data_IF_442925924321
#
_entry.id   IF_442925924321
#
_cell.length_a   1.000
_cell.length_b   1.000
_cell.length_c   1.000
_cell.angle_alpha   90.00
_cell.angle_beta   90.00
_cell.angle_gamma   90.00
#
_symmetry.space_group_name_H-M   'P 1'
#
loop_
_entity.id
_entity.type
_entity.pdbx_description
1 polymer ?
#
# COMPACT_ATOMS: atom_id res chain seq x y z
N UNK A 1 29.46 45.66 -1.42
CA UNK A 1 29.57 44.39 -1.76
C UNK A 1 29.61 43.32 -0.89
N UNK A 2 30.64 43.84 -0.44
CA UNK A 2 30.96 42.43 0.94
C UNK A 2 30.15 42.09 1.85
N UNK A 3 28.98 42.59 1.81
CA UNK A 3 27.87 42.34 2.83
C UNK A 3 26.83 41.44 2.07
N UNK A 4 26.82 41.26 0.94
CA UNK A 4 26.20 40.09 0.29
C UNK A 4 27.13 39.23 0.65
N UNK A 5 28.25 39.08 -0.02
CA UNK A 5 29.23 37.55 -0.10
C UNK A 5 29.06 37.13 1.68
N UNK A 6 29.13 37.57 2.32
CA UNK A 6 29.07 37.47 4.17
C UNK A 6 27.67 36.38 3.87
N UNK A 7 26.37 36.94 3.04
CA UNK A 7 25.34 36.49 3.37
C UNK A 7 25.81 35.08 2.85
N UNK A 8 26.09 34.59 1.55
CA UNK A 8 26.52 33.03 1.04
C UNK A 8 27.33 32.51 2.21
N UNK A 9 28.71 33.07 2.31
CA UNK A 9 29.07 31.69 3.51
C UNK A 9 28.07 31.78 5.24
N UNK A 10 27.45 32.59 5.10
CA UNK A 10 26.52 32.24 6.82
C UNK A 10 25.42 31.12 5.96
N UNK A 11 24.98 31.11 5.20
CA UNK A 11 24.63 29.60 4.30
C UNK A 11 25.43 28.22 4.05
N UNK A 12 26.53 28.78 3.81
CA UNK A 12 27.45 27.53 3.78
C UNK A 12 27.79 27.36 5.00
N UNK A 13 27.71 27.96 6.66
CA UNK A 13 27.87 28.15 7.77
C UNK A 13 26.20 27.16 8.61
N UNK A 14 25.13 27.57 7.96
CA UNK A 14 23.84 26.45 8.29
C UNK A 14 24.47 25.12 7.73
N UNK A 15 24.48 24.80 8.81
CA UNK A 15 24.25 23.14 8.95
C UNK A 15 23.13 22.61 8.69
N UNK A 16 23.05 22.77 7.27
CA UNK A 16 21.76 22.33 6.64
C UNK A 16 21.84 20.75 6.48
N UNK A 17 21.83 20.16 7.24
CA UNK A 17 21.37 18.35 7.59
C UNK A 17 19.62 18.58 6.60
N UNK A 18 19.88 18.92 5.71
CA UNK A 18 18.65 18.89 4.72
C UNK A 18 18.57 17.61 4.30
N UNK A 19 17.31 16.76 4.63
CA UNK A 19 17.66 15.84 3.64
C UNK A 19 18.59 13.76 4.40
N UNK A 20 19.64 14.50 4.90
CA UNK A 20 20.76 13.53 5.08
C UNK A 20 20.19 12.53 6.33
N UNK A 21 18.94 12.10 6.39
CA UNK A 21 18.23 11.44 7.34
C UNK A 21 17.05 10.38 6.78
N UNK A 22 16.90 10.60 5.24
CA UNK A 22 15.17 10.29 5.30
C UNK A 22 15.25 8.76 4.81
N UNK A 23 16.58 8.19 4.47
CA UNK A 23 17.05 6.41 5.20
C UNK A 23 18.39 6.74 5.27
N UNK A 24 19.05 6.47 6.26
CA UNK A 24 20.00 6.34 6.92
C UNK A 24 20.26 4.77 6.94
N UNK A 25 21.00 4.20 6.43
CA UNK A 25 21.09 2.72 6.79
C UNK A 25 21.74 1.83 8.34
N UNK A 26 20.93 2.61 9.31
CA UNK A 26 20.59 2.14 10.57
C UNK A 26 19.06 3.22 10.91
N UNK A 27 18.01 2.75 10.91
CA UNK A 27 16.34 1.85 11.36
C UNK A 27 16.17 3.95 10.81
N UNK A 28 14.57 3.21 10.70
CA UNK A 28 13.16 4.51 10.97
C UNK A 28 13.18 5.01 12.29
N UNK A 29 13.23 6.30 12.20
CA UNK A 29 12.55 7.20 13.09
C UNK A 29 11.30 6.95 13.14
N UNK A 30 10.67 5.92 13.74
CA UNK A 30 9.50 6.15 13.82
C UNK A 30 8.71 6.61 15.19
N UNK A 31 8.54 7.51 14.51
CA UNK A 31 7.58 8.74 15.67
C UNK A 31 6.69 8.57 16.44
N UNK A 32 5.81 7.66 17.54
CA UNK A 32 5.15 7.88 17.81
C UNK A 32 3.38 7.79 17.65
N UNK A 33 2.61 7.53 18.70
CA UNK A 33 0.93 7.45 18.54
C UNK A 33 0.21 8.52 17.92
N UNK A 34 0.88 9.80 17.09
CA UNK A 34 0.43 10.68 16.06
C UNK A 34 0.50 9.71 15.01
N UNK A 35 -0.78 10.72 14.23
CA UNK A 35 -1.58 10.00 12.91
C UNK A 35 0.20 10.19 12.15
N UNK A 36 0.74 8.78 11.42
CA UNK A 36 1.91 8.93 10.98
C UNK A 36 1.44 9.08 9.44
N UNK A 37 1.88 10.15 8.56
CA UNK A 37 1.45 10.69 7.61
C UNK A 37 2.89 9.81 6.36
N UNK A 38 2.40 8.88 5.46
CA UNK A 38 3.63 8.61 4.15
C UNK A 38 3.83 9.47 2.97
N UNK A 39 4.55 9.58 2.38
CA UNK A 39 5.07 9.80 1.19
C UNK A 39 6.32 9.16 0.56
N UNK A 40 5.65 8.47 -0.82
CA UNK A 40 6.53 7.66 -1.68
C UNK A 40 6.27 8.78 -3.03
N UNK A 41 7.98 8.40 -3.03
CA UNK A 41 8.92 9.15 -4.27
C UNK A 41 9.56 8.38 -4.85
N UNK A 42 9.35 8.42 -6.32
CA UNK A 42 10.78 8.02 -7.03
C UNK A 42 11.92 8.67 -6.75
N UNK A 43 13.10 8.39 -6.85
CA UNK A 43 14.50 9.25 -6.59
C UNK A 43 14.70 9.68 -7.80
N UNK A 44 14.61 8.53 -8.83
CA UNK A 44 14.60 9.36 -10.31
C UNK A 44 13.60 10.71 -10.84
N UNK A 45 12.71 11.47 -9.78
CA UNK A 45 11.61 11.67 -10.59
C UNK A 45 11.45 13.15 -9.53
N UNK A 46 12.17 13.55 -8.95
CA UNK A 46 12.92 14.48 -7.98
C UNK A 46 13.41 15.73 -8.89
N UNK A 47 13.45 17.00 -9.04
CA UNK A 47 14.46 17.58 -9.61
C UNK A 47 15.52 18.66 -9.00
N UNK A 48 16.24 17.58 -9.03
CA UNK A 48 17.27 17.35 -8.60
C UNK A 48 18.28 18.48 -9.53
N UNK A 49 18.22 19.97 -9.20
CA UNK A 49 19.19 20.47 -9.61
C UNK A 49 20.55 20.06 -8.87
N UNK A 50 21.36 19.84 -9.61
CA UNK A 50 23.18 19.58 -8.57
C UNK A 50 23.02 18.40 -8.03
N UNK A 51 22.46 17.25 -8.22
CA UNK A 51 22.60 15.97 -7.32
C UNK A 51 23.66 15.03 -7.79
N UNK A 52 24.56 14.54 -7.36
CA UNK A 52 25.74 13.73 -8.41
C UNK A 52 24.96 12.24 -8.36
N UNK A 53 25.41 11.38 -9.44
CA UNK A 53 24.45 9.77 -9.51
C UNK A 53 24.44 9.42 -8.13
N UNK A 54 25.93 9.48 -7.73
CA UNK A 54 25.45 8.46 -5.97
C UNK A 54 24.42 9.53 -5.28
N UNK A 55 24.62 10.70 -4.91
CA UNK A 55 23.13 11.57 -4.44
C UNK A 55 21.60 10.86 -4.54
N UNK A 56 21.53 10.71 -5.75
CA UNK A 56 20.51 10.15 -6.84
C UNK A 56 20.10 8.81 -6.30
N UNK A 57 20.67 7.93 -6.67
CA UNK A 57 21.00 6.62 -5.78
C UNK A 57 20.52 6.33 -4.24
N UNK A 58 21.27 7.18 -3.69
CA UNK A 58 20.96 7.12 -2.10
C UNK A 58 19.87 8.11 -1.13
N UNK A 59 19.00 8.44 -2.25
CA UNK A 59 17.83 9.13 -1.84
C UNK A 59 16.66 8.41 -1.67
N UNK A 60 15.51 8.97 -0.76
CA UNK A 60 14.74 7.79 0.15
C UNK A 60 13.44 7.67 -1.09
N UNK A 61 12.59 6.22 -0.44
CA UNK A 61 11.35 6.28 -2.10
C UNK A 61 10.45 6.29 -1.07
N UNK A 62 10.64 6.06 0.02
CA UNK A 62 9.57 6.13 1.20
C UNK A 62 10.28 7.22 2.38
N UNK A 63 9.04 8.48 2.92
CA UNK A 63 8.93 8.93 3.94
C UNK A 63 7.96 8.60 4.64
N UNK A 64 8.17 8.31 6.47
CA UNK A 64 7.27 8.51 7.30
C UNK A 64 7.38 9.57 8.38
N UNK A 65 6.22 10.22 8.86
CA UNK A 65 6.22 11.07 9.44
C UNK A 65 5.12 12.10 9.80
N UNK A 66 4.90 12.98 11.00
CA UNK A 66 3.84 13.87 10.68
C UNK A 66 3.15 14.74 9.23
N UNK A 67 2.12 14.11 8.88
CA UNK A 67 1.68 14.38 7.31
C UNK A 67 1.84 16.52 7.83
N UNK A 68 1.73 17.20 8.83
CA UNK A 68 2.21 18.44 8.59
C UNK A 68 3.49 19.19 8.37
N UNK A 69 4.31 18.08 8.64
CA UNK A 69 5.85 18.64 8.04
C UNK A 69 6.01 18.59 7.02
N UNK A 70 5.28 17.31 6.20
CA UNK A 70 5.87 17.18 4.35
C UNK A 70 5.20 17.66 3.83
N UNK A 71 3.55 17.57 3.99
CA UNK A 71 2.83 18.39 3.66
C UNK A 71 2.84 20.02 3.02
N UNK A 72 3.82 20.82 3.76
CA UNK A 72 3.52 21.91 3.72
C UNK A 72 5.26 21.96 2.94
N UNK A 73 5.96 21.48 2.88
CA UNK A 73 7.74 21.10 2.03
C UNK A 73 7.38 20.76 0.37
N UNK A 74 5.78 19.39 0.37
CA UNK A 74 5.69 19.58 -0.90
C UNK A 74 4.54 20.48 -1.86
N UNK A 75 4.50 21.26 -0.92
CA UNK A 75 3.36 21.94 -1.99
C UNK A 75 3.97 23.43 -1.62
N UNK A 76 5.18 23.80 -1.00
CA UNK A 76 6.06 25.06 -1.24
C UNK A 76 6.97 24.69 -2.25
N UNK A 77 7.41 23.69 -3.04
CA UNK A 77 8.31 23.50 -3.77
C UNK A 77 7.70 23.47 -5.66
N UNK A 78 8.02 24.84 -6.11
CA UNK A 78 7.55 25.06 -7.36
C UNK A 78 8.73 24.25 -8.47
N UNK A 79 9.59 23.88 -7.84
CA UNK A 79 10.13 22.59 -9.02
C UNK A 79 9.46 21.33 -8.98
N UNK A 80 8.66 20.95 -7.92
CA UNK A 80 7.87 19.34 -7.42
C UNK A 80 6.92 19.48 -8.25
N UNK A 81 6.97 18.54 -9.14
CA UNK A 81 5.86 18.14 -9.98
C UNK A 81 4.98 16.71 -9.30
N UNK A 82 4.04 17.41 -8.45
CA UNK A 82 3.51 16.15 -7.18
C UNK A 82 2.28 15.82 -8.06
N UNK A 83 2.32 15.21 -9.43
CA UNK A 83 1.54 14.20 -9.98
C UNK A 83 2.86 13.04 -9.84
N UNK A 84 4.28 13.01 -9.98
CA UNK A 84 5.18 11.85 -9.22
C UNK A 84 5.28 11.68 -7.77
N UNK A 85 4.51 11.64 -6.90
CA UNK A 85 4.18 11.55 -5.91
C UNK A 85 3.09 10.89 -5.24
N UNK A 86 3.21 9.84 -4.42
CA UNK A 86 1.93 9.23 -3.72
C UNK A 86 2.19 9.62 -2.32
N UNK A 87 1.17 10.09 -1.77
CA UNK A 87 1.11 10.42 -0.23
C UNK A 87 -0.04 10.43 0.64
N UNK A 88 -0.10 10.15 1.86
CA UNK A 88 -1.38 9.72 2.72
C UNK A 88 -1.13 9.53 4.29
N UNK A 89 -2.03 8.86 4.72
CA UNK A 89 -1.77 8.03 6.33
C UNK A 89 -1.39 6.55 6.22
N UNK A 90 -0.76 6.63 6.80
CA UNK A 90 0.07 5.20 7.28
C UNK A 90 -0.10 5.06 8.40
N UNK A 91 -0.01 3.16 8.85
CA UNK A 91 0.24 2.43 9.85
C UNK A 91 1.52 1.47 10.04
N UNK A 92 2.27 1.71 10.72
CA UNK A 92 3.14 1.12 10.50
C UNK A 92 3.37 -0.18 11.67
N UNK A 93 3.91 -1.32 11.35
CA UNK A 93 3.60 -2.43 12.87
C UNK A 93 4.72 -3.20 11.99
N UNK A 94 5.91 -3.78 13.17
CA UNK A 94 6.48 -4.61 13.04
C UNK A 94 6.28 -6.23 13.00
N UNK A 95 6.53 -6.90 12.05
CA UNK A 95 6.33 -8.57 12.22
C UNK A 95 7.42 -9.23 11.49
N UNK A 96 7.87 -9.54 13.12
CA UNK A 96 9.14 -9.97 13.74
C UNK A 96 9.98 -8.98 13.57
N UNK A 97 11.21 -9.47 12.80
CA UNK A 97 12.54 -8.15 11.91
C UNK A 97 12.06 -7.45 11.22
N UNK A 98 10.98 -7.59 10.53
CA UNK A 98 10.93 -7.14 9.49
C UNK A 98 9.45 -5.83 9.75
N UNK A 99 9.56 -4.49 8.74
CA UNK A 99 8.14 -4.08 8.83
C UNK A 99 7.43 -3.66 7.87
N UNK A 100 5.91 -3.30 8.42
CA UNK A 100 4.96 -3.78 7.67
C UNK A 100 4.68 -1.73 7.46
N UNK A 101 4.19 -1.15 6.20
CA UNK A 101 3.83 -0.38 6.29
C UNK A 101 2.09 0.05 5.43
N UNK A 102 1.15 0.17 6.36
CA UNK A 102 -0.49 0.46 5.79
C UNK A 102 -0.50 0.96 5.47
N UNK A 103 -0.94 1.95 4.09
CA UNK A 103 -1.13 3.19 3.65
C UNK A 103 -1.85 3.09 3.10
N UNK A 104 -2.94 4.69 3.59
CA UNK A 104 -4.22 4.65 2.89
C UNK A 104 -3.60 6.09 1.98
N UNK A 105 -3.78 6.20 0.59
CA UNK A 105 -3.80 7.52 0.01
C UNK A 105 -4.42 8.78 0.29
N UNK A 106 -3.96 9.56 0.12
CA UNK A 106 -4.35 10.84 0.01
C UNK A 106 -5.77 10.93 -0.77
N UNK A 107 -7.05 11.55 -1.07
CA UNK A 107 -6.93 12.05 -1.89
C UNK A 107 -7.20 12.68 -3.11
N UNK A 108 -6.77 12.41 -4.45
CA UNK A 108 -6.46 13.03 -5.32
C UNK A 108 -4.91 12.20 -5.89
N UNK A 109 -4.60 11.68 -5.03
CA UNK A 109 -2.87 10.29 -5.35
C UNK A 109 -3.32 9.09 -5.36
N UNK A 110 -3.51 8.81 -6.49
CA UNK A 110 -3.56 7.53 -6.65
C UNK A 110 -1.47 6.24 -6.58
N UNK A 111 -1.84 5.36 -5.89
CA UNK A 111 -0.40 4.95 -6.35
C UNK A 111 -0.46 3.75 -7.48
N UNK A 112 -0.18 4.32 -8.33
CA UNK A 112 -0.11 3.03 -9.70
C UNK A 112 1.21 2.01 -9.08
N UNK A 113 0.32 0.84 -9.54
CA UNK A 113 1.10 -0.51 -8.73
C UNK A 113 2.46 -0.87 -9.54
N UNK A 114 2.45 -0.47 -10.95
CA UNK A 114 3.65 -0.52 -11.69
C UNK A 114 4.99 0.39 -11.29
N UNK A 115 4.44 1.56 -10.79
CA UNK A 115 5.32 2.34 -9.66
C UNK A 115 5.84 2.31 -8.67
N UNK A 116 4.52 1.52 -7.96
CA UNK A 116 4.67 0.97 -6.00
C UNK A 116 5.97 -0.36 -6.52
N UNK A 117 5.66 -1.28 -7.36
CA UNK A 117 6.67 -2.11 -7.76
C UNK A 117 8.28 -2.17 -7.80
N UNK A 118 8.34 -0.89 -7.98
CA UNK A 118 9.70 -0.80 -8.48
C UNK A 118 10.85 -0.47 -6.48
N UNK A 119 9.35 0.83 -6.20
CA UNK A 119 9.80 1.04 -4.39
C UNK A 119 9.79 -0.72 -3.89
N UNK A 120 8.68 -0.73 -3.53
CA UNK A 120 8.36 -2.70 -3.06
C UNK A 120 9.44 -3.49 -3.24
N UNK A 121 10.25 -3.63 -4.38
CA UNK A 121 11.35 -4.29 -4.95
C UNK A 121 12.52 -3.81 -4.23
N UNK A 122 12.76 -2.15 -3.96
CA UNK A 122 14.16 -1.66 -3.61
C UNK A 122 13.92 -2.02 -1.79
N UNK A 123 13.43 -1.72 -1.71
CA UNK A 123 12.57 -1.77 0.26
C UNK A 123 12.97 -3.25 0.95
N UNK A 124 12.36 -3.73 -0.57
CA UNK A 124 12.40 -5.72 0.23
C UNK A 124 14.03 -5.70 0.32
N UNK A 125 15.13 -5.22 -0.33
CA UNK A 125 16.49 -5.09 -0.13
C UNK A 125 17.47 -4.94 1.05
N UNK A 126 16.72 -4.36 1.47
CA UNK A 126 17.33 -3.91 3.27
C UNK A 126 16.33 -4.90 4.93
N UNK A 127 17.72 -4.44 5.50
CA UNK A 127 17.31 -5.17 6.73
C UNK A 127 17.13 -3.93 7.84
N UNK A 128 15.64 -4.13 8.67
CA UNK A 128 14.56 -4.57 8.40
C UNK A 128 14.13 -4.65 6.88
N UNK A 129 13.71 -5.35 6.61
CA UNK A 129 13.14 -5.33 5.05
C UNK A 129 11.56 -4.91 5.41
N UNK A 130 10.98 -3.60 4.77
CA UNK A 130 10.00 -2.76 4.13
C UNK A 130 8.79 -3.52 3.00
N UNK A 131 7.81 -3.93 3.82
CA UNK A 131 6.74 -4.09 3.08
C UNK A 131 5.50 -2.92 3.26
N UNK A 132 4.96 -2.54 1.95
CA UNK A 132 4.22 -1.33 1.47
C UNK A 132 2.93 -2.60 1.06
N UNK A 133 1.89 -2.14 1.83
CA UNK A 133 0.58 -2.38 1.35
C UNK A 133 -0.36 -1.52 1.51
N UNK A 134 -1.08 -0.93 0.45
CA UNK A 134 -2.38 -0.07 -0.04
C UNK A 134 -3.73 -0.73 0.51
N UNK A 135 -4.00 0.17 1.85
CA UNK A 135 -5.34 -0.27 1.84
C UNK A 135 -6.63 0.49 2.05
N UNK A 136 -7.73 -0.01 2.19
CA UNK A 136 -8.92 1.39 2.05
C UNK A 136 -8.98 1.63 3.00
N UNK A 137 -8.77 1.36 5.13
CA UNK A 137 -8.54 2.01 5.81
C UNK A 137 -7.49 1.92 6.97
N UNK A 138 -7.44 2.35 7.61
CA UNK A 138 -6.20 1.95 8.76
C UNK A 138 -7.18 1.53 9.60
N UNK A 139 -8.16 1.42 10.48
CA UNK A 139 -8.54 0.77 11.05
C UNK A 139 -9.16 -0.67 10.96
N UNK A 140 -9.03 -1.26 9.75
CA UNK A 140 -9.00 -2.62 9.69
C UNK A 140 -7.75 -3.18 9.70
N UNK A 141 -7.12 -2.93 9.29
CA UNK A 141 -5.49 -3.31 10.06
C UNK A 141 -5.43 -3.48 11.57
N UNK A 142 -5.30 -5.00 11.52
CA UNK A 142 -5.22 -5.50 13.12
C UNK A 142 -4.36 -5.06 13.68
N UNK A 143 -4.10 -4.49 14.61
CA UNK A 143 -3.17 -3.60 15.28
C UNK A 143 -2.35 -4.40 16.50
N UNK A 144 -2.01 -5.92 16.22
CA UNK A 144 -1.49 -6.64 17.01
C UNK A 144 0.02 -6.40 16.65
N UNK A 145 0.39 -5.73 15.99
CA UNK A 145 2.06 -5.75 16.26
C UNK A 145 2.44 -4.58 17.43
N UNK A 146 3.15 -5.65 17.71
CA UNK A 146 3.89 -4.56 19.19
C UNK A 146 4.02 -2.91 18.52
N UNK A 147 4.61 -1.80 18.98
CA UNK A 147 4.89 -0.95 18.94
C UNK A 147 6.38 -1.55 18.31
N UNK A 148 7.15 -0.42 17.14
CA UNK A 148 7.99 -0.61 16.41
C UNK A 148 9.32 -1.03 17.47
N UNK A 149 9.75 -1.63 17.89
CA UNK A 149 11.19 -2.09 18.96
C UNK A 149 11.94 -2.64 18.45
N UNK A 150 13.30 -2.55 17.68
CA UNK A 150 14.26 -3.04 16.94
C UNK A 150 14.66 -3.23 18.16
N UNK A 151 15.32 -3.99 18.80
CA UNK A 151 16.33 -4.00 19.99
C UNK A 151 18.06 -5.09 19.14
N UNK A 152 19.03 -4.16 19.01
CA UNK A 152 20.21 -4.58 18.34
C UNK A 152 20.47 -5.66 19.21
N UNK A 153 20.31 -5.77 20.56
CA UNK A 153 21.05 -7.02 21.35
C UNK A 153 19.65 -7.90 21.48
N UNK A 154 18.86 -8.28 21.01
CA UNK A 154 17.99 -9.45 21.11
C UNK A 154 18.55 -10.86 20.75
N UNK A 155 18.88 -11.61 21.87
CA UNK A 155 19.64 -12.95 21.62
C UNK A 155 18.66 -14.08 20.61
N UNK A 156 19.26 -14.71 19.51
CA UNK A 156 19.09 -15.46 18.78
C UNK A 156 18.28 -16.55 19.41
N UNK A 157 18.07 -16.94 20.78
CA UNK A 157 17.01 -17.41 21.38
C UNK A 157 15.77 -16.96 21.74
N UNK A 158 15.76 -15.43 21.77
CA UNK A 158 14.52 -14.95 21.91
C UNK A 158 13.60 -14.54 20.80
N UNK A 159 14.64 -14.27 19.34
CA UNK A 159 13.71 -14.16 18.79
C UNK A 159 13.41 -15.16 17.73
N UNK A 160 14.01 -16.65 18.21
CA UNK A 160 13.42 -17.94 17.82
C UNK A 160 12.15 -17.65 18.15
N UNK A 161 11.76 -17.69 20.10
CA UNK A 161 11.27 -17.83 20.49
C UNK A 161 10.19 -16.72 20.04
N UNK A 162 9.79 -15.32 20.16
CA UNK A 162 9.29 -14.36 19.39
C UNK A 162 8.49 -14.55 18.04
N UNK A 163 9.32 -15.11 17.30
CA UNK A 163 8.95 -15.76 15.89
C UNK A 163 8.07 -16.99 15.60
N UNK A 164 8.16 -17.83 16.78
CA UNK A 164 7.62 -18.92 16.89
C UNK A 164 6.38 -18.59 17.32
N UNK A 165 6.23 -17.64 18.41
CA UNK A 165 5.06 -17.35 18.64
C UNK A 165 4.31 -16.57 17.70
N UNK A 166 4.43 -15.63 16.70
CA UNK A 166 4.14 -14.70 16.09
C UNK A 166 3.37 -16.20 14.43
N UNK A 167 4.11 -17.19 14.48
CA UNK A 167 3.87 -18.07 13.71
C UNK A 167 2.57 -18.95 13.74
N UNK A 168 2.49 -19.43 15.49
CA UNK A 168 1.30 -19.70 16.39
C UNK A 168 0.53 -19.14 15.53
N UNK A 169 0.73 -17.51 16.90
CA UNK A 169 -0.60 -16.70 16.49
C UNK A 169 -1.65 -16.91 15.28
N UNK A 170 -0.52 -16.30 13.77
CA UNK A 170 -1.32 -15.89 12.96
C UNK A 170 -1.87 -17.26 12.15
N UNK A 171 -1.06 -18.67 12.71
CA UNK A 171 -1.79 -19.85 12.23
C UNK A 171 -2.90 -20.65 12.67
N UNK A 172 -3.35 -19.54 13.90
CA UNK A 172 -4.51 -20.16 15.16
C UNK A 172 -5.70 -18.60 14.11
N UNK A 173 -5.16 -18.00 14.06
CA UNK A 173 -6.22 -16.73 13.04
C UNK A 173 -6.55 -17.59 11.94
N UNK A 174 -5.38 -17.74 11.09
CA UNK A 174 -6.65 -18.45 9.57
C UNK A 174 -7.15 -19.78 9.74
N UNK A 175 -7.34 -20.64 11.27
CA UNK A 175 -8.01 -21.38 11.04
C UNK A 175 -9.56 -20.85 11.39
N UNK A 176 -9.42 -19.78 12.39
CA UNK A 176 -10.79 -19.00 13.15
C UNK A 176 -11.36 -18.70 11.44
N UNK A 177 -10.42 -17.75 10.89
CA UNK A 177 -11.13 -16.98 9.26
C UNK A 177 -11.65 -17.96 8.74
N UNK A 178 -11.17 -19.38 8.18
CA UNK A 178 -11.67 -19.92 7.39
C UNK A 178 -12.99 -20.85 8.00
N UNK A 179 -12.84 -21.11 9.23
CA UNK A 179 -14.52 -21.93 10.07
C UNK A 179 -15.35 -20.61 9.84
N UNK A 180 -14.95 -19.21 10.17
CA UNK A 180 -16.17 -18.25 9.91
C UNK A 180 -16.04 -18.17 8.90
N UNK A 181 -15.49 -18.51 7.79
CA UNK A 181 -15.94 -18.16 6.72
C UNK A 181 -17.08 -19.40 5.76
N UNK A 182 -17.01 -20.27 6.34
CA UNK A 182 -17.93 -21.40 6.33
C UNK A 182 -19.52 -21.23 6.56
N UNK A 183 -19.58 -20.36 7.48
CA UNK A 183 -20.87 -20.56 7.94
C UNK A 183 -21.61 -18.84 7.29
N UNK A 184 -20.53 -18.07 6.47
CA UNK A 184 -20.87 -16.07 6.61
C UNK A 184 -21.80 -16.33 5.37
N UNK A 185 -22.36 -15.49 5.19
CA UNK A 185 -23.13 -14.72 4.02
C UNK A 185 -22.37 -14.56 2.89
N UNK A 186 -22.48 -14.32 1.47
CA UNK A 186 -21.29 -13.57 0.45
C UNK A 186 -20.88 -12.63 0.76
N UNK A 187 -21.32 -11.89 1.44
CA UNK A 187 -20.53 -9.95 1.59
C UNK A 187 -20.05 -10.49 3.00
N UNK A 188 -20.18 -10.85 3.67
CA UNK A 188 -19.25 -10.72 5.10
C UNK A 188 -17.99 -11.96 4.55
N UNK A 189 -18.37 -13.17 3.61
CA UNK A 189 -17.33 -14.09 3.12
C UNK A 189 -16.21 -13.48 2.57
N UNK A 190 -16.50 -12.35 1.72
CA UNK A 190 -15.51 -11.21 1.04
C UNK A 190 -14.39 -10.71 1.73
N UNK A 191 -15.59 -10.07 2.66
CA UNK A 191 -14.61 -9.19 3.73
C UNK A 191 -13.31 -10.17 4.63
N UNK A 192 -13.79 -11.45 4.78
CA UNK A 192 -12.98 -12.77 5.33
C UNK A 192 -11.93 -12.78 4.84
N UNK A 193 -12.80 -13.26 3.28
CA UNK A 193 -11.07 -13.72 2.43
C UNK A 193 -10.23 -12.12 2.28
N UNK A 194 -10.71 -11.43 2.21
CA UNK A 194 -9.81 -9.74 2.11
C UNK A 194 -8.80 -10.53 3.13
N UNK A 195 -9.39 -10.44 4.28
CA UNK A 195 -8.77 -10.54 5.88
C UNK A 195 -8.01 -11.93 5.72
N UNK A 196 -8.36 -12.89 5.41
CA UNK A 196 -7.34 -14.46 5.52
C UNK A 196 -6.14 -13.46 4.41
N UNK A 197 -6.34 -13.26 3.30
CA UNK A 197 -5.02 -12.78 2.35
C UNK A 197 -4.06 -12.27 3.54
N UNK A 198 -4.69 -10.81 4.30
CA UNK A 198 -3.35 -10.16 5.16
C UNK A 198 -3.13 -10.80 6.29
N UNK A 199 -3.35 -12.00 6.68
CA UNK A 199 -2.88 -12.70 7.56
C UNK A 199 -1.70 -13.88 6.95
N UNK A 200 -2.21 -14.30 5.41
CA UNK A 200 -1.10 -15.12 4.53
C UNK A 200 -0.28 -14.07 4.28
N UNK A 201 -0.14 -13.06 4.01
CA UNK A 201 1.17 -12.19 3.77
C UNK A 201 1.97 -12.07 4.95
N UNK A 202 1.60 -11.89 6.19
CA UNK A 202 2.41 -11.69 7.31
C UNK A 202 3.09 -13.23 7.41
N UNK A 203 2.15 -14.53 7.42
CA UNK A 203 2.82 -15.48 7.68
C UNK A 203 3.68 -16.08 6.68
N UNK A 204 3.80 -15.14 5.28
CA UNK A 204 4.76 -15.41 4.44
C UNK A 204 5.84 -14.72 4.78
N UNK A 205 5.85 -13.56 4.96
CA UNK A 205 7.36 -13.01 5.61
C UNK A 205 7.77 -13.35 7.06
N UNK A 206 6.86 -13.90 7.78
CA UNK A 206 7.24 -14.77 8.95
C UNK A 206 7.87 -16.11 8.60
N UNK A 207 7.75 -16.61 7.71
CA UNK A 207 8.32 -17.62 7.27
C UNK A 207 9.79 -17.60 6.40
N UNK A 208 9.76 -16.45 6.29
CA UNK A 208 10.57 -15.76 5.65
C UNK A 208 11.97 -14.97 6.29
N UNK A 209 11.99 -14.83 7.73
CA UNK A 209 12.37 -14.61 8.74
C UNK A 209 13.42 -15.58 9.26
N UNK A 210 11.87 -16.84 9.30
CA UNK A 210 12.32 -17.87 9.71
C UNK A 210 13.29 -19.02 8.55
N UNK A 211 13.36 -18.90 7.72
CA UNK A 211 13.98 -19.51 6.75
C UNK A 211 16.07 -18.79 6.57
N UNK A 212 15.67 -17.19 6.45
CA UNK A 212 16.91 -16.31 6.75
C UNK A 212 17.84 -16.24 7.81
N UNK A 213 16.73 -16.47 9.56
CA UNK A 213 17.05 -16.02 10.47
C UNK A 213 17.56 -16.87 11.69
N UNK A 214 16.44 -18.06 11.64
CA UNK A 214 16.48 -19.32 12.17
C UNK A 214 17.39 -20.37 11.64
N UNK A 215 16.90 -20.93 10.27
CA UNK A 215 17.09 -22.30 9.80
C UNK A 215 18.54 -22.03 9.84
N UNK A 216 19.56 -21.56 9.81
CA UNK A 216 20.83 -21.47 10.16
C UNK A 216 21.66 -22.03 10.95
N UNK A 217 20.67 -21.47 12.43
CA UNK A 217 20.68 -21.95 13.72
C UNK A 217 19.95 -23.56 13.94
N UNK A 218 19.06 -23.73 13.17
CA UNK A 218 18.35 -24.35 13.49
C UNK A 218 18.90 -26.09 14.28
N UNK A 219 20.40 -26.37 14.40
CA UNK A 219 20.92 -27.31 15.02
C UNK A 219 21.06 -26.87 16.44
N UNK A 220 21.39 -25.76 16.96
CA UNK A 220 21.58 -25.06 18.05
C UNK A 220 20.22 -24.62 18.85
N UNK A 221 19.14 -24.18 17.85
CA UNK A 221 18.15 -23.65 18.61
C UNK A 221 16.82 -24.83 18.69
N UNK A 222 16.71 -25.72 17.99
CA UNK A 222 15.84 -26.98 17.68
C UNK A 222 16.48 -28.33 18.23
N UNK A 223 16.57 -28.22 19.70
CA UNK A 223 17.54 -29.07 20.45
C UNK A 223 16.29 -29.95 20.94
N UNK A 224 16.14 -31.25 20.27
CA UNK A 224 15.33 -32.61 21.13
C UNK A 224 14.14 -32.45 20.86
N UNK A 225 13.23 -31.39 20.21
CA UNK A 225 12.27 -32.25 19.76
C UNK A 225 11.41 -31.91 18.16
N UNK A 226 11.64 -33.09 17.46
CA UNK A 226 11.05 -32.75 15.94
C UNK A 226 9.92 -32.38 15.64
N UNK A 227 9.11 -32.42 16.92
CA UNK A 227 7.76 -32.08 16.89
C UNK A 227 7.05 -31.02 17.58
N UNK A 228 8.29 -29.93 17.75
CA UNK A 228 8.02 -28.56 18.22
C UNK A 228 6.98 -27.64 17.62
N UNK A 229 5.54 -27.21 17.88
CA UNK A 229 4.66 -27.10 17.33
C UNK A 229 4.85 -25.97 16.16
N UNK A 230 5.70 -24.74 16.42
CA UNK A 230 6.03 -24.17 16.03
C UNK A 230 7.13 -24.48 14.14
N UNK A 231 7.79 -25.47 14.20
CA UNK A 231 8.48 -26.18 13.62
C UNK A 231 7.79 -26.63 12.27
N UNK A 232 6.45 -27.62 12.79
CA UNK A 232 5.34 -28.08 11.87
C UNK A 232 4.44 -26.64 10.95
N UNK A 233 4.02 -25.62 12.09
CA UNK A 233 3.89 -24.43 11.55
C UNK A 233 4.01 -24.26 10.24
N UNK A 234 5.74 -23.39 10.72
CA UNK A 234 6.69 -23.26 9.36
C UNK A 234 6.81 -24.57 8.53
N UNK A 235 6.81 -25.04 8.38
CA UNK A 235 7.29 -26.42 7.14
C UNK A 235 5.94 -26.35 6.30
N UNK A 236 4.83 -26.22 7.04
CA UNK A 236 3.15 -26.17 6.62
C UNK A 236 2.87 -25.17 6.00
N UNK A 237 3.38 -24.15 6.14
CA UNK A 237 2.85 -22.64 5.51
C UNK A 237 4.24 -22.45 4.31
N UNK A 238 5.55 -22.53 4.70
CA UNK A 238 6.57 -22.42 3.96
C UNK A 238 6.01 -23.43 2.62
N UNK A 239 5.70 -24.97 2.57
CA UNK A 239 5.34 -25.29 1.58
C UNK A 239 3.84 -25.29 1.01
N UNK A 240 3.34 -24.21 1.77
CA UNK A 240 1.84 -23.91 1.05
C UNK A 240 2.31 -22.54 0.06
N UNK A 241 3.38 -21.93 0.24
CA UNK A 241 3.76 -20.75 -0.45
C UNK A 241 4.48 -21.05 -1.95
N UNK A 242 5.40 -21.98 -1.47
CA UNK A 242 5.98 -22.92 -2.33
C UNK A 242 5.42 -23.32 -3.11
N UNK A 243 4.62 -24.06 -3.09
CA UNK A 243 3.45 -24.62 -4.21
C UNK A 243 2.39 -23.53 -4.93
N UNK A 244 2.04 -22.73 -4.24
CA UNK A 244 1.51 -21.30 -4.65
C UNK A 244 2.79 -20.47 -5.96
N UNK A 245 3.64 -20.13 -5.14
CA UNK A 245 5.07 -19.36 -6.31
C UNK A 245 5.23 -20.42 -7.14
N UNK A 246 5.52 -21.86 -7.25
CA UNK A 246 6.07 -22.14 -8.40
C UNK A 246 4.79 -22.76 -9.04
N UNK A 247 3.44 -22.32 -8.88
CA UNK A 247 2.23 -22.12 -10.13
C UNK A 247 2.09 -20.91 -10.48
N UNK A 248 2.42 -19.87 -9.89
CA UNK A 248 2.76 -18.00 -10.32
C UNK A 248 3.31 -18.10 -11.54
N UNK A 249 4.81 -19.08 -11.33
CA UNK A 249 5.66 -18.99 -12.12
C UNK A 249 5.33 -19.97 -13.55
N UNK A 250 4.20 -20.75 -13.50
CA UNK A 250 3.72 -22.06 -14.44
C UNK A 250 5.00 -23.01 -14.50
N UNK A 251 5.59 -22.92 -13.74
CA UNK A 251 6.95 -24.03 -12.94
C UNK A 251 6.21 -25.45 -12.48
N UNK A 252 4.22 -25.31 -12.05
CA UNK A 252 4.20 -26.40 -11.53
C UNK A 252 2.70 -26.79 -12.00
N UNK A 253 2.11 -27.88 -12.32
CA UNK A 253 0.67 -28.31 -12.75
C UNK A 253 0.28 -28.37 -11.59
N UNK A 254 0.57 -28.29 -10.59
CA UNK A 254 -0.15 -29.01 -8.94
C UNK A 254 -1.33 -28.18 -8.88
N UNK A 255 -2.32 -29.05 -8.96
CA UNK A 255 -3.87 -28.59 -8.80
C UNK A 255 -3.82 -27.78 -7.40
N UNK A 256 -3.33 -28.39 -6.27
CA UNK A 256 -3.62 -27.25 -5.11
C UNK A 256 -2.67 -25.97 -5.52
N UNK A 257 -1.43 -26.21 -6.03
CA UNK A 257 -0.79 -24.85 -6.21
C UNK A 257 -1.54 -23.65 -7.11
N UNK A 258 -2.14 -24.13 -7.84
CA UNK A 258 -2.71 -23.36 -9.26
C UNK A 258 -4.27 -22.84 -8.47
N UNK A 259 -5.02 -23.91 -7.30
CA UNK A 259 -6.29 -23.62 -6.51
C UNK A 259 -5.41 -22.21 -5.66
N UNK A 260 -4.46 -22.46 -5.42
CA UNK A 260 -3.78 -21.12 -4.50
C UNK A 260 -3.44 -19.66 -4.69
N UNK A 261 -2.95 -20.26 -6.07
CA UNK A 261 -2.69 -18.93 -6.85
C UNK A 261 -3.81 -18.07 -7.63
N UNK A 262 -4.71 -19.18 -7.93
CA UNK A 262 -6.26 -18.59 -8.50
C UNK A 262 -7.05 -17.99 -7.02
N UNK A 263 -7.25 -18.40 -6.10
CA UNK A 263 -7.49 -18.12 -4.39
C UNK A 263 -7.11 -16.63 -4.70
N UNK A 264 -5.65 -16.56 -4.64
CA UNK A 264 -4.81 -15.09 -4.36
C UNK A 264 -5.54 -14.12 -5.31
N UNK A 265 -5.30 -14.51 -6.78
CA UNK A 265 -6.44 -13.77 -7.59
C UNK A 265 -7.43 -13.16 -7.79
N UNK A 266 -8.48 -13.71 -7.45
CA UNK A 266 -9.32 -13.74 -6.83
C UNK A 266 -9.42 -12.59 -5.88
N UNK A 267 -9.05 -12.75 -4.50
CA UNK A 267 -9.16 -12.30 -3.24
C UNK A 267 -8.61 -10.79 -3.50
N UNK A 268 -7.33 -10.90 -4.16
CA UNK A 268 -6.63 -9.62 -4.95
C UNK A 268 -7.60 -8.44 -5.53
N UNK A 269 -8.02 -9.37 -6.39
CA UNK A 269 -9.60 -8.63 -7.42
C UNK A 269 -10.49 -7.97 -6.20
N UNK A 270 -10.74 -8.83 -5.10
CA UNK A 270 -12.06 -8.11 -4.08
C UNK A 270 -11.64 -7.06 -3.57
N UNK A 271 -10.13 -6.91 -2.70
CA UNK A 271 -9.11 -5.95 -2.15
C UNK A 271 -9.70 -4.73 -3.05
N UNK A 272 -9.09 -4.55 -4.08
CA UNK A 272 -9.16 -3.53 -5.21
C UNK A 272 -10.60 -2.97 -5.44
N UNK A 273 -11.59 -3.89 -5.11
CA UNK A 273 -12.88 -3.58 -5.52
C UNK A 273 -13.40 -3.03 -4.27
N UNK A 274 -12.95 -3.23 -2.94
CA UNK A 274 -13.43 -2.72 -1.95
C UNK A 274 -12.59 -1.28 -1.17
N UNK A 275 -11.12 -1.41 -2.27
CA UNK A 275 -10.59 0.03 -2.12
C UNK A 275 -11.01 1.07 -2.59
N UNK A 276 -11.67 0.50 -4.18
CA UNK A 276 -12.39 1.74 -4.98
C UNK A 276 -13.35 1.97 -4.72
N UNK A 277 -14.55 1.24 -3.87
CA UNK A 277 -16.01 1.85 -3.32
C UNK A 277 -15.67 2.82 -2.01
N UNK A 278 -14.79 2.12 -1.19
CA UNK A 278 -14.06 3.12 0.16
C UNK A 278 -13.58 4.31 -0.49
N UNK A 279 -12.78 4.69 -1.22
CA UNK A 279 -12.20 5.51 -2.11
C UNK A 279 -12.79 6.90 -2.38
N UNK A 280 -14.65 6.16 -3.05
CA UNK A 280 -15.41 6.58 -3.63
C UNK A 280 -16.65 7.42 -2.31
N UNK A 281 -16.65 6.19 -1.35
CA UNK A 281 -17.74 6.24 -0.20
C UNK A 281 -17.07 7.69 0.55
N UNK A 282 -15.39 8.11 0.68
CA UNK A 282 -15.03 8.33 1.92
C UNK A 282 -14.34 9.90 1.43
N UNK A 283 -14.21 10.16 -0.08
CA UNK A 283 -13.18 11.32 -0.65
C UNK A 283 -14.62 12.58 -0.79
N UNK A 284 -14.70 13.45 0.02
CA UNK A 284 -15.45 14.84 0.40
C UNK A 284 -15.18 15.52 -1.10
N UNK A 285 -14.32 15.07 -2.38
CA UNK A 285 -13.77 15.77 -3.61
C UNK A 285 -13.19 14.88 -5.05
N UNK A 286 -13.90 14.24 -5.44
CA UNK A 286 -13.61 13.26 -6.26
C UNK A 286 -12.69 13.44 -7.86
N UNK A 287 -10.90 13.53 -6.82
CA UNK A 287 -10.05 13.45 -8.26
C UNK A 287 -10.64 12.20 -9.57
N UNK A 288 -10.90 12.52 -10.78
CA UNK A 288 -10.96 11.84 -11.62
C UNK A 288 -10.38 10.85 -12.00
N UNK A 289 -8.53 11.44 -12.10
CA UNK A 289 -7.17 11.00 -11.82
C UNK A 289 -7.22 9.94 -11.01
N UNK A 290 -8.03 9.26 -9.74
CA UNK A 290 -7.79 8.50 -8.97
C UNK A 290 -8.49 7.28 -9.37
N UNK A 291 -9.83 7.68 -9.55
CA UNK A 291 -10.41 7.03 -10.16
C UNK A 291 -10.42 6.07 -11.30
N UNK A 292 -9.53 7.36 -12.31
CA UNK A 292 -9.48 6.55 -13.60
C UNK A 292 -7.82 5.51 -13.31
N UNK A 293 -7.56 5.46 -12.27
CA UNK A 293 -6.15 4.37 -11.37
C UNK A 293 -6.40 3.24 -11.30
N UNK A 294 -7.26 3.26 -10.31
CA UNK A 294 -8.19 2.25 -9.57
C UNK A 294 -8.89 1.33 -10.24
N UNK A 295 -9.80 2.25 -11.45
CA UNK A 295 -10.31 1.37 -12.34
C UNK A 295 -9.15 0.48 -13.42
N UNK A 296 -7.79 1.34 -13.45
CA UNK A 296 -6.82 1.10 -14.43
C UNK A 296 -5.97 -0.70 -13.31
N UNK A 297 -5.84 -0.45 -12.31
CA UNK A 297 -5.56 -1.09 -10.77
C UNK A 297 -6.25 -2.57 -11.87
N UNK A 298 -7.97 -2.41 -11.14
CA UNK A 298 -8.48 -3.31 -11.36
C UNK A 298 -8.88 -4.31 -12.48
N UNK A 299 -8.56 -3.34 -13.30
CA UNK A 299 -8.42 -3.86 -15.08
C UNK A 299 -7.28 -4.98 -15.04
N UNK A 300 -5.70 -4.16 -14.85
CA UNK A 300 -5.14 -4.97 -14.99
C UNK A 300 -4.92 -6.66 -13.87
N UNK A 301 -5.55 -6.33 -12.95
CA UNK A 301 -5.38 -7.72 -11.92
C UNK A 301 -6.57 -8.81 -12.37
N UNK A 302 -7.78 -8.12 -12.72
CA UNK A 302 -8.65 -8.84 -14.02
C UNK A 302 -8.20 -9.67 -14.50
N UNK A 303 -7.43 -9.00 -15.76
CA UNK A 303 -6.98 -9.64 -16.52
C UNK A 303 -5.69 -10.57 -15.83
N UNK A 304 -5.03 -10.07 -15.17
CA UNK A 304 -3.77 -11.23 -14.76
C UNK A 304 -4.57 -12.32 -14.16
N UNK A 305 -6.03 -12.37 -13.75
CA UNK A 305 -6.47 -13.49 -13.54
C UNK A 305 -6.76 -14.12 -14.60
N UNK A 306 -7.76 -13.52 -15.11
CA UNK A 306 -8.12 -14.52 -16.78
C UNK A 306 -7.03 -15.23 -17.64
N UNK A 307 -5.59 -14.23 -17.72
CA UNK A 307 -4.90 -14.91 -18.14
C UNK A 307 -3.98 -15.47 -16.95
N UNK A 308 -3.92 -15.93 -16.19
CA UNK A 308 -3.47 -17.22 -15.40
C UNK A 308 -4.68 -18.31 -15.26
N UNK A 309 -5.68 -18.22 -15.63
CA UNK A 309 -6.64 -19.35 -15.78
C UNK A 309 -6.73 -19.80 -16.99
N UNK A 310 -6.50 -18.63 -18.16
CA UNK A 310 -6.28 -19.50 -19.14
C UNK A 310 -7.30 -20.13 -20.16
N UNK A 311 -7.52 -21.50 -20.03
CA UNK A 311 -8.18 -22.16 -21.44
C UNK A 311 -8.35 -23.14 -19.94
N UNK A 312 -7.98 -23.25 -18.76
CA UNK A 312 -8.30 -24.41 -17.76
C UNK A 312 -9.71 -23.72 -17.29
N UNK A 313 -10.18 -24.96 -16.41
CA UNK A 313 -10.99 -24.59 -15.55
C UNK A 313 -10.76 -23.69 -14.55
N UNK A 314 -11.70 -22.81 -14.20
CA UNK A 314 -11.61 -21.81 -12.62
C UNK A 314 -12.22 -22.75 -11.68
N UNK A 315 -11.49 -21.89 -10.62
CA UNK A 315 -11.96 -22.81 -9.13
C UNK A 315 -13.09 -21.70 -8.79
N UNK A 316 -13.16 -20.44 -9.39
CA UNK A 316 -13.76 -18.98 -9.35
C UNK A 316 -14.36 -18.92 -10.20
N UNK A 317 -15.51 -19.76 -10.48
CA UNK A 317 -15.68 -19.24 -12.58
C UNK A 317 -16.54 -18.27 -12.28
N UNK A 318 -17.84 -18.49 -11.91
CA UNK A 318 -19.05 -17.66 -11.78
C UNK A 318 -18.10 -16.30 -10.59
N UNK A 319 -17.45 -16.29 -9.37
CA UNK A 319 -17.05 -15.18 -9.06
C UNK A 319 -16.26 -14.13 -10.35
N UNK A 320 -15.13 -15.04 -11.43
CA UNK A 320 -14.53 -14.16 -12.40
C UNK A 320 -15.98 -13.76 -12.86
N UNK A 321 -16.61 -14.50 -14.01
CA UNK A 321 -18.17 -13.80 -14.45
C UNK A 321 -18.43 -12.42 -13.54
N UNK A 322 -18.79 -12.27 -12.40
CA UNK A 322 -19.64 -11.07 -11.85
C UNK A 322 -18.61 -10.26 -11.74
N UNK A 323 -17.32 -10.33 -11.51
CA UNK A 323 -16.38 -9.68 -11.46
C UNK A 323 -16.05 -8.64 -12.72
N UNK A 324 -16.51 -9.46 -14.27
CA UNK A 324 -16.25 -9.43 -15.39
C UNK A 324 -17.86 -8.44 -15.59
N UNK A 325 -18.53 -8.81 -15.60
CA UNK A 325 -19.95 -8.16 -15.26
C UNK A 325 -19.95 -6.28 -14.43
N UNK A 326 -19.29 -6.92 -13.42
CA UNK A 326 -19.19 -5.89 -12.43
C UNK A 326 -18.15 -4.45 -12.94
N UNK A 327 -17.09 -4.80 -13.31
CA UNK A 327 -15.89 -3.85 -14.07
C UNK A 327 -16.30 -3.53 -15.60
N UNK A 328 -17.36 -4.15 -16.55
CA UNK A 328 -17.83 -3.50 -17.33
C UNK A 328 -19.35 -2.30 -16.92
N UNK A 329 -20.08 -3.00 -16.49
CA UNK A 329 -20.81 -2.05 -15.47
C UNK A 329 -20.01 -0.72 -15.42
N UNK A 330 -19.11 -0.48 -14.04
CA UNK A 330 -18.77 0.71 -13.64
C UNK A 330 -17.58 1.32 -14.60
N UNK A 331 -16.85 0.67 -15.86
CA UNK A 331 -16.65 1.65 -17.10
C UNK A 331 -17.50 1.95 -18.10
N UNK A 332 -18.94 2.11 -17.63
CA UNK A 332 -19.86 2.43 -18.10
C UNK A 332 -20.39 3.11 -17.64
N UNK A 333 -20.70 3.44 -16.13
CA UNK A 333 -20.92 4.50 -15.07
C UNK A 333 -19.69 5.31 -15.28
N UNK A 334 -18.71 5.01 -15.03
CA UNK A 334 -17.44 5.75 -15.41
C UNK A 334 -17.25 6.84 -16.34
N UNK A 335 -17.68 6.12 -17.41
CA UNK A 335 -17.87 6.76 -18.87
C UNK A 335 -19.07 8.24 -18.92
N UNK A 336 -19.82 8.49 -17.73
CA UNK A 336 -21.45 8.84 -17.96
C UNK A 336 -20.64 10.01 -16.50
N UNK A 337 -20.17 9.41 -15.54
CA UNK A 337 -19.93 10.35 -14.51
C UNK A 337 -18.34 10.83 -14.96
N UNK A 338 -17.84 10.53 -15.14
CA UNK A 338 -16.19 11.03 -14.98
C UNK A 338 -16.15 12.87 -16.32
N UNK A 339 -16.89 13.19 -17.14
CA UNK A 339 -17.49 13.92 -17.82
C UNK A 339 -18.05 15.40 -16.88
N UNK A 340 -18.62 14.79 -16.00
CA UNK A 340 -19.61 15.76 -15.16
C UNK A 340 -18.83 16.11 -14.23
N UNK A 341 -17.94 15.67 -13.34
CA UNK A 341 -17.27 15.39 -12.13
C UNK A 341 -15.87 16.96 -12.58
N UNK A 342 -15.33 16.13 -13.73
CA UNK A 342 -14.02 17.15 -14.40
C UNK A 342 -14.75 18.58 -14.23
N UNK A 343 -16.32 18.59 -14.86
CA UNK A 343 -16.75 19.89 -15.26
C UNK A 343 -17.31 20.32 -13.47
N UNK A 344 -17.65 19.70 -12.25
CA UNK A 344 -17.79 19.89 -10.95
C UNK A 344 -16.42 20.94 -10.77
N UNK A 345 -15.71 19.58 -10.32
CA UNK A 345 -14.11 20.09 -10.14
C UNK A 345 -13.84 21.53 -10.09
N UNK A 346 -14.10 21.42 -11.92
CA UNK A 346 -13.63 22.58 -12.83
C UNK A 346 -14.78 24.21 -12.53
N UNK A 347 -15.82 24.14 -12.10
CA UNK A 347 -16.58 24.82 -11.36
C UNK A 347 -16.12 25.44 -10.15
N UNK A 348 -16.15 24.55 -9.08
CA UNK A 348 -15.60 24.55 -7.83
C UNK A 348 -14.23 25.54 -8.14
N UNK A 349 -13.14 24.88 -8.30
CA UNK A 349 -12.34 25.75 -8.40
C UNK A 349 -12.38 27.39 -8.70
N UNK A 350 -12.92 27.36 -9.96
CA UNK A 350 -13.47 28.44 -10.46
C UNK A 350 -14.21 29.80 -9.40
N UNK A 351 -15.22 29.16 -8.82
CA UNK A 351 -15.66 29.78 -8.04
C UNK A 351 -15.10 29.93 -6.55
N UNK A 352 -13.86 28.98 -6.44
CA UNK A 352 -13.49 29.63 -5.10
C UNK A 352 -12.22 30.83 -5.45
N UNK A 353 -12.09 30.25 -6.74
CA UNK A 353 -10.93 32.08 -6.91
C UNK A 353 -11.96 33.47 -7.44
N UNK A 354 -13.23 33.38 -7.35
CA UNK A 354 -13.89 34.26 -7.67
C UNK A 354 -14.21 34.51 -6.19
N UNK A 355 -14.28 33.75 -5.41
CA UNK A 355 -14.74 34.27 -3.89
C UNK A 355 -13.63 34.94 -2.98
N UNK A 356 -12.64 34.20 -3.32
CA UNK A 356 -11.26 35.16 -2.77
C UNK A 356 -11.21 36.30 -3.69
N UNK A 357 -11.45 36.36 -5.03
CA UNK A 357 -10.77 37.90 -5.35
C UNK A 357 -12.61 38.49 -5.14
N UNK A 358 -13.46 38.88 -4.52
CA UNK A 358 -14.72 39.45 -4.43
C UNK A 358 -14.90 39.85 -5.45
N UNK A 359 -14.80 38.87 -6.62
CA UNK A 359 -15.68 39.48 -7.82
C UNK A 359 -17.30 38.52 -8.10
N UNK A 360 -18.34 39.18 -7.47
CA UNK A 360 -19.68 38.79 -7.31
C UNK A 360 -20.48 38.80 -8.25
N UNK A 361 -20.13 39.05 -9.60
CA UNK A 361 -20.13 38.81 -10.97
C UNK A 361 -19.73 37.46 -11.13
N UNK A 362 -18.58 36.87 -11.06
CA UNK A 362 -18.36 35.81 -11.48
C UNK A 362 -18.80 34.92 -10.22
N UNK A 363 -19.14 34.82 -9.40
CA UNK A 363 -19.93 33.94 -8.11
C UNK A 363 -20.96 34.07 -8.62
N UNK A 364 -21.91 34.63 -9.32
CA UNK A 364 -23.26 34.49 -9.38
C UNK A 364 -23.28 33.58 -10.33
N UNK A 365 -22.31 34.14 -11.59
CA UNK A 365 -22.32 33.39 -12.84
C UNK A 365 -21.61 31.64 -12.89
N UNK A 366 -20.46 31.50 -11.83
CA UNK A 366 -19.73 29.96 -11.38
C UNK A 366 -20.78 29.09 -10.63
N UNK A 367 -21.39 29.90 -9.49
CA UNK A 367 -22.53 29.44 -8.98
C UNK A 367 -23.76 28.65 -9.35
N UNK A 368 -24.40 29.20 -10.43
CA UNK A 368 -25.52 29.38 -11.51
C UNK A 368 -24.98 27.82 -12.52
N UNK A 369 -23.75 27.84 -12.71
CA UNK A 369 -22.39 26.75 -13.73
C UNK A 369 -23.23 25.64 -12.92
N UNK A 370 -22.22 25.78 -11.65
CA UNK A 370 -22.35 24.35 -10.60
C UNK A 370 -23.80 23.75 -10.51
N UNK A 371 -24.79 24.71 -9.71
CA UNK A 371 -26.13 24.10 -9.61
C UNK A 371 -26.30 22.85 -11.29
N UNK A 372 -25.85 23.74 -12.11
CA UNK A 372 -26.34 23.03 -13.62
C UNK A 372 -25.30 21.38 -13.75
N UNK A 373 -24.65 21.50 -13.06
CA UNK A 373 -23.66 20.25 -13.32
C UNK A 373 -24.13 19.58 -11.90
N UNK A 374 -24.56 19.39 -10.89
CA UNK A 374 -25.01 19.11 -10.06
C UNK A 374 -26.37 18.17 -10.24
N UNK A 375 -26.90 19.20 -11.05
CA UNK A 375 -28.51 18.45 -11.41
C UNK A 375 -28.65 17.51 -12.51
N UNK A 376 -27.47 17.81 -13.39
CA UNK A 376 -27.38 16.83 -14.28
C UNK A 376 -26.65 15.58 -13.83
N UNK A 377 -26.14 15.76 -12.63
CA UNK A 377 -25.22 14.51 -12.14
C UNK A 377 -26.58 13.84 -11.07
N UNK A 378 -27.32 14.34 -10.39
CA UNK A 378 -28.34 14.01 -9.44
C UNK A 378 -29.67 13.33 -10.65
N UNK A 379 -29.20 13.67 -12.06
CA UNK A 379 -30.17 13.06 -12.81
C UNK A 379 -29.77 11.58 -13.88
N UNK A 380 -28.39 11.18 -13.25
CA UNK A 380 -27.94 9.86 -13.92
C UNK A 380 -28.35 8.82 -13.19
#
# INVERSE_FOLDING_TARGET
>A
MESKLKKLDSIAKLDYNGYQKLVKTSWVDLVGPEEVGFALVEGSKLPWKNATPKQKEEQPMLYLGPISKWKSELSGSKDLDLANYSYGSAKVVQVGKDIHVYMVPSKGKATDEKHLKNIKKALKKFKPRVFLEVVSELSAVESSGAEVSIDENTSIEDEFKELGQELQKYHTLTVKIKKAMDGANPADRQKLQIKYKQVLNRLKNLCMNWTEDILPHADELIKEDPGTTWAKIYQKWNAYFDKRQAAKEGKSDDVEGRKLEEERLYTKTLEDIDQFFTAIEHSDDLDTSVIDVDLMNLKTHLENWKVFVGNKESNYAEELKAVEEKMKQLEKEWAQYEPLLKRYNKATALLQAATEAGDTAKIGRFTKGLNQVVEQINNL
#
